data_IF_812020390472
#
_entry.id   IF_812020390472
#
_cell.length_a   1.000
_cell.length_b   1.000
_cell.length_c   1.000
_cell.angle_alpha   90.00
_cell.angle_beta   90.00
_cell.angle_gamma   90.00
#
_symmetry.space_group_name_H-M   'P 1'
#
loop_
_entity.id
_entity.type
_entity.pdbx_description
1 polymer ?
#
# COMPACT_ATOMS: atom_id res chain seq x y z
N UNK A 1 -26.92 27.90 0.22
CA UNK A 1 -26.43 27.77 0.84
C UNK A 1 -25.21 27.88 0.59
N UNK A 2 -24.78 27.87 1.14
CA UNK A 2 -24.16 27.77 1.08
C UNK A 2 -23.06 27.19 1.79
N UNK A 3 -23.06 26.68 2.21
CA UNK A 3 -22.26 26.01 3.23
C UNK A 3 -21.82 24.79 2.27
N UNK A 4 -22.24 23.99 1.38
CA UNK A 4 -21.79 23.49 0.71
C UNK A 4 -20.60 23.24 0.17
N UNK A 5 -20.41 24.43 -0.35
CA UNK A 5 -18.92 25.42 -0.85
C UNK A 5 -17.85 24.93 0.11
N UNK A 6 -18.12 25.21 1.57
CA UNK A 6 -17.14 24.83 2.76
C UNK A 6 -16.70 23.59 2.80
N UNK A 7 -17.60 22.63 2.49
CA UNK A 7 -17.45 21.53 2.88
C UNK A 7 -16.44 21.63 1.71
N UNK A 8 -16.97 21.46 0.14
CA UNK A 8 -16.40 21.12 -0.51
C UNK A 8 -14.16 21.63 -0.70
N UNK A 9 -14.71 22.82 -0.08
CA UNK A 9 -13.04 23.47 0.31
C UNK A 9 -12.30 22.36 0.83
N UNK A 10 -12.82 22.20 1.99
CA UNK A 10 -12.13 21.28 2.95
C UNK A 10 -11.63 19.99 2.66
N UNK A 11 -12.97 19.52 1.95
CA UNK A 11 -12.36 18.24 1.45
C UNK A 11 -11.15 18.33 0.23
N UNK A 12 -11.10 19.20 -0.23
CA UNK A 12 -10.25 19.85 -2.04
C UNK A 12 -8.69 19.97 -1.05
N UNK A 13 -8.66 20.28 0.17
CA UNK A 13 -7.49 20.73 0.99
C UNK A 13 -6.69 19.11 1.62
N UNK A 14 -7.43 18.03 1.62
CA UNK A 14 -7.11 16.89 1.94
C UNK A 14 -6.77 15.66 0.61
N UNK A 15 -5.99 15.73 0.11
CA UNK A 15 -6.02 14.95 -0.81
C UNK A 15 -6.24 13.06 -0.94
N UNK A 16 -7.00 12.53 -1.67
CA UNK A 16 -7.09 11.08 -1.08
C UNK A 16 -6.49 10.51 -2.34
N UNK A 17 -6.03 9.44 -1.40
CA UNK A 17 -4.86 8.41 -2.07
C UNK A 17 -5.54 7.14 -2.33
N UNK A 18 -4.96 7.05 -3.75
CA UNK A 18 -6.24 5.41 -4.12
C UNK A 18 -5.43 5.01 -4.60
N UNK A 19 -5.88 3.28 -4.77
CA UNK A 19 -5.01 2.36 -5.00
C UNK A 19 -4.28 2.90 -6.03
N UNK A 20 -4.34 3.16 -7.54
CA UNK A 20 -3.64 3.80 -8.45
C UNK A 20 -2.53 4.51 -7.89
N UNK A 21 -2.24 5.24 -7.05
CA UNK A 21 -1.33 5.96 -6.25
C UNK A 21 -0.38 5.45 -5.76
N UNK A 22 -1.01 4.22 -5.02
CA UNK A 22 -0.15 3.82 -4.20
C UNK A 22 0.90 2.60 -5.13
N UNK A 23 0.14 2.20 -6.29
CA UNK A 23 1.01 1.39 -6.86
C UNK A 23 1.88 1.92 -8.05
N UNK A 24 1.62 3.03 -8.06
CA UNK A 24 2.80 3.59 -9.44
C UNK A 24 3.67 4.26 -8.23
N UNK A 25 3.79 4.88 -7.39
CA UNK A 25 4.80 5.19 -6.68
C UNK A 25 5.48 4.10 -5.79
N UNK A 26 5.03 2.61 -5.38
CA UNK A 26 5.64 1.46 -5.73
C UNK A 26 6.31 0.85 -6.40
N UNK A 27 5.68 1.48 -7.95
CA UNK A 27 6.23 0.52 -9.14
C UNK A 27 7.47 1.34 -9.15
N UNK A 28 7.58 2.94 -8.89
CA UNK A 28 8.25 4.13 -9.31
C UNK A 28 9.86 3.67 -8.06
N UNK A 29 9.31 3.31 -6.85
CA UNK A 29 10.15 3.08 -5.50
C UNK A 29 11.17 1.83 -5.43
N UNK A 30 10.78 1.07 -6.60
CA UNK A 30 11.26 -0.58 -5.93
C UNK A 30 11.72 -0.89 -7.72
N UNK A 31 11.25 0.10 -8.38
CA UNK A 31 11.58 -0.04 -10.17
C UNK A 31 11.09 -1.74 -10.38
N UNK A 32 9.81 -1.93 -9.99
CA UNK A 32 9.28 -2.97 -10.03
C UNK A 32 7.95 -3.12 -11.20
N UNK A 33 7.10 -3.71 -11.68
CA UNK A 33 5.94 -3.79 -12.11
C UNK A 33 4.54 -4.39 -11.21
N UNK A 34 3.51 -4.13 -11.02
CA UNK A 34 2.73 -4.35 -10.27
C UNK A 34 2.09 -5.56 -11.20
N UNK A 35 2.21 -6.24 -12.24
CA UNK A 35 2.13 -7.33 -12.73
C UNK A 35 2.86 -8.44 -12.13
N UNK A 36 4.07 -8.12 -11.96
CA UNK A 36 5.28 -8.98 -11.46
C UNK A 36 4.95 -8.83 -9.53
N UNK A 37 4.47 -7.98 -9.42
CA UNK A 37 4.17 -7.92 -7.66
C UNK A 37 3.23 -8.89 -7.71
N UNK A 38 1.85 -9.18 -8.54
CA UNK A 38 1.11 -9.93 -8.56
C UNK A 38 1.36 -11.54 -8.35
N UNK A 39 2.62 -11.67 -9.29
CA UNK A 39 2.99 -13.25 -9.94
C UNK A 39 2.76 -14.31 -8.80
N UNK A 40 2.25 -15.10 -8.58
CA UNK A 40 2.16 -15.78 -7.59
C UNK A 40 3.66 -16.70 -7.13
N UNK A 41 4.50 -16.82 -8.27
CA UNK A 41 5.59 -17.07 -7.79
C UNK A 41 6.74 -16.53 -7.49
N UNK A 42 6.92 -15.30 -7.69
CA UNK A 42 7.54 -14.27 -7.55
C UNK A 42 8.48 -13.72 -6.52
N UNK A 43 8.98 -14.39 -5.79
CA UNK A 43 9.75 -14.50 -4.16
C UNK A 43 10.56 -13.70 -4.07
N UNK A 44 11.28 -13.19 -5.54
CA UNK A 44 12.87 -12.58 -5.69
C UNK A 44 12.56 -10.94 -4.90
N UNK A 45 13.59 -10.82 -4.91
CA UNK A 45 13.86 -9.08 -4.01
C UNK A 45 13.96 -7.95 -5.37
N UNK A 46 13.34 -6.84 -5.73
CA UNK A 46 13.14 -6.43 -4.72
C UNK A 46 10.70 -6.54 -5.00
N UNK A 47 11.01 -7.99 -5.65
CA UNK A 47 8.91 -7.85 -5.84
C UNK A 47 8.57 -8.53 -4.41
N UNK A 48 9.10 -9.33 -3.54
CA UNK A 48 8.91 -9.84 -2.72
C UNK A 48 8.46 -8.69 -1.63
N UNK A 49 9.68 -7.53 -1.69
CA UNK A 49 9.08 -6.42 -0.50
C UNK A 49 8.54 -5.80 -0.78
N UNK A 50 8.27 -5.16 -2.43
CA UNK A 50 7.08 -4.81 -3.05
C UNK A 50 5.83 -4.98 -2.58
N UNK A 51 5.62 -6.33 -2.90
CA UNK A 51 4.28 -7.20 -2.25
C UNK A 51 3.77 -7.12 -0.91
N UNK A 52 4.96 -7.04 0.17
CA UNK A 52 4.66 -6.64 1.19
C UNK A 52 4.27 -5.36 1.91
N UNK A 53 4.56 -4.31 0.81
CA UNK A 53 4.45 -3.05 0.61
C UNK A 53 3.09 -2.68 0.36
N UNK A 54 2.75 -3.56 -0.64
CA UNK A 54 1.64 -2.98 -1.32
C UNK A 54 0.11 -3.75 -0.32
N UNK A 55 0.65 -4.84 0.08
CA UNK A 55 -0.65 -5.76 1.01
C UNK A 55 -0.82 -4.39 2.35
N UNK A 56 0.11 -4.12 3.17
CA UNK A 56 0.77 -3.60 4.14
C UNK A 56 -0.44 -1.73 3.50
N UNK A 57 -0.05 -1.32 2.81
CA UNK A 57 -0.33 -0.37 2.71
C UNK A 57 -2.04 -0.12 2.59
N UNK A 58 -2.65 -1.39 1.38
CA UNK A 58 -3.83 -1.24 1.02
C UNK A 58 -4.59 -1.48 2.18
N UNK A 59 -4.12 -1.96 3.49
CA UNK A 59 -5.13 -2.60 4.42
C UNK A 59 -5.08 -1.57 4.99
N UNK A 60 -3.74 -0.35 5.52
CA UNK A 60 -3.54 0.51 6.37
C UNK A 60 -4.14 1.86 5.87
N UNK A 61 -3.61 2.01 4.91
CA UNK A 61 -3.91 3.41 4.24
C UNK A 61 -5.09 3.48 3.28
N UNK A 62 -5.10 2.30 2.94
CA UNK A 62 -6.61 2.55 2.10
C UNK A 62 -7.83 1.35 2.97
N UNK A 63 -7.44 1.00 3.91
CA UNK A 63 -8.81 0.11 5.00
C UNK A 63 -9.27 -0.90 4.17
N UNK A 64 -8.75 -1.56 3.64
CA UNK A 64 -9.21 -2.29 2.66
C UNK A 64 -9.46 -3.55 3.05
N UNK A 65 -10.62 -4.58 2.92
CA UNK A 65 -10.53 -6.11 3.81
C UNK A 65 -9.69 -6.99 3.24
N UNK A 66 -9.35 -7.95 4.09
CA UNK A 66 -8.66 -8.46 3.81
C UNK A 66 -9.22 -9.70 2.80
N UNK A 67 -10.02 -9.82 2.50
CA UNK A 67 -10.42 -10.70 1.68
C UNK A 67 -10.72 -10.09 0.04
N UNK A 68 -10.91 -8.84 0.42
CA UNK A 68 -10.69 -7.88 -0.88
C UNK A 68 -9.37 -8.27 -1.40
N UNK A 69 -7.80 -7.71 -0.67
CA UNK A 69 -6.78 -7.84 -0.87
C UNK A 69 -6.61 -9.20 -1.66
N UNK A 70 -6.89 -10.72 -0.49
CA UNK A 70 -6.54 -12.20 -1.33
C UNK A 70 -7.33 -12.24 -2.23
N UNK A 71 -7.86 -11.53 -2.93
CA UNK A 71 -8.78 -11.99 -4.65
C UNK A 71 -7.78 -11.11 -4.90
N UNK A 72 -7.18 -9.71 -5.01
CA UNK A 72 -6.36 -9.09 -6.04
C UNK A 72 -4.89 -10.05 -6.23
N UNK A 73 -4.77 -10.72 -4.67
CA UNK A 73 -3.19 -11.08 -5.06
C UNK A 73 -3.32 -12.51 -5.66
N UNK A 74 -4.48 -13.02 -5.88
CA UNK A 74 -4.88 -14.27 -5.65
C UNK A 74 -4.37 -15.55 -4.41
N UNK A 75 -4.34 -14.61 -3.02
CA UNK A 75 -3.75 -15.71 -1.93
C UNK A 75 -5.14 -16.01 -1.35
N UNK A 76 -4.82 -16.36 -0.39
CA UNK A 76 -6.07 -16.82 0.71
C UNK A 76 -6.13 -15.39 1.65
N UNK A 77 -7.01 -15.42 2.14
CA UNK A 77 -6.91 -13.94 3.31
C UNK A 77 -6.13 -15.11 4.63
N UNK A 78 -5.80 -16.29 4.84
CA UNK A 78 -4.63 -15.94 6.01
C UNK A 78 -3.46 -16.11 5.99
N UNK A 79 -3.18 -16.25 4.24
CA UNK A 79 -1.42 -15.63 3.96
C UNK A 79 -1.61 -14.26 4.08
N UNK A 80 -2.86 -13.65 3.51
CA UNK A 80 -2.65 -11.82 3.96
C UNK A 80 -2.56 -11.77 5.17
N UNK A 81 -3.03 -11.99 6.08
CA UNK A 81 -3.12 -12.16 7.50
C UNK A 81 -1.98 -12.17 7.85
N UNK A 82 -1.23 -13.37 7.48
CA UNK A 82 0.47 -13.45 8.06
C UNK A 82 1.18 -12.30 7.58
N UNK A 83 1.35 -12.40 6.06
CA UNK A 83 1.96 -11.46 5.59
C UNK A 83 2.12 -9.97 6.34
N UNK A 84 0.46 -9.71 6.54
CA UNK A 84 0.70 -8.22 8.05
C UNK A 84 0.80 -8.21 8.61
N UNK A 85 0.89 -9.54 9.24
CA UNK A 85 1.37 -9.54 10.59
C UNK A 85 2.95 -9.14 10.87
N UNK A 86 3.32 -9.82 9.43
CA UNK A 86 4.82 -10.17 9.48
C UNK A 86 5.61 -8.65 9.38
N UNK A 87 4.92 -7.67 8.17
CA UNK A 87 5.00 -6.22 7.47
C UNK A 87 4.68 -5.66 8.52
N UNK A 88 3.63 -5.64 9.52
CA UNK A 88 3.71 -4.54 10.20
C UNK A 88 4.42 -4.72 11.51
N UNK A 89 4.97 -6.20 12.07
CA UNK A 89 6.45 -5.93 12.85
C UNK A 89 7.52 -5.04 12.36
N UNK A 90 8.00 -5.55 10.98
CA UNK A 90 8.76 -4.71 10.01
C UNK A 90 8.96 -3.76 10.35
N UNK A 91 7.64 -2.91 9.73
CA UNK A 91 7.65 -1.20 9.80
C UNK A 91 7.69 -0.71 10.94
N UNK A 92 7.03 -1.10 11.87
CA UNK A 92 7.37 -0.73 13.39
C UNK A 92 8.75 -0.22 13.77
N UNK A 93 9.60 -1.10 13.20
CA UNK A 93 10.79 -1.35 13.63
C UNK A 93 11.66 -0.28 13.15
N UNK A 94 12.98 -0.53 12.61
CA UNK A 94 14.28 0.88 12.46
C UNK A 94 14.49 -0.27 11.38
N UNK A 95 14.16 -1.39 10.20
CA UNK A 95 14.87 -1.58 9.37
C UNK A 95 14.21 -1.03 7.77
N UNK A 96 15.17 -1.42 6.95
CA UNK A 96 14.73 -0.86 5.92
C UNK A 96 13.09 -0.86 5.49
N UNK A 97 12.68 -1.89 5.61
CA UNK A 97 10.58 -1.94 5.67
C UNK A 97 10.38 -0.37 6.13
N UNK A 98 10.69 -0.39 7.51
CA UNK A 98 10.24 1.22 8.31
C UNK A 98 10.59 2.16 7.77
N UNK A 99 12.06 2.51 6.94
CA UNK A 99 12.73 3.68 5.64
C UNK A 99 11.79 3.72 4.73
N UNK A 100 11.63 2.16 4.25
CA UNK A 100 10.65 2.56 2.96
C UNK A 100 8.77 3.02 2.93
N UNK A 101 8.74 2.72 3.64
CA UNK A 101 7.18 3.19 4.47
C UNK A 101 7.35 4.14 4.56
N UNK A 102 8.24 5.27 5.28
CA UNK A 102 7.99 6.47 5.27
C UNK A 102 8.38 7.21 3.91
N UNK A 103 9.51 6.89 3.43
CA UNK A 103 9.55 7.37 2.32
C UNK A 103 8.47 7.58 1.35
N UNK A 104 7.69 6.39 1.30
CA UNK A 104 6.36 6.10 0.54
C UNK A 104 5.28 6.98 1.06
N UNK A 105 5.63 6.87 2.57
CA UNK A 105 3.67 7.98 2.61
C UNK A 105 4.77 9.55 2.36
N UNK A 106 5.41 9.92 2.62
CA UNK A 106 6.26 11.12 2.32
C UNK A 106 5.75 11.79 1.14
N UNK A 107 6.27 10.58 -0.31
CA UNK A 107 5.77 10.66 -1.70
C UNK A 107 4.23 11.13 -2.21
N UNK A 108 3.69 9.83 -1.14
CA UNK A 108 2.27 10.06 -1.56
C UNK A 108 1.46 11.60 -1.03
N UNK A 109 1.98 11.75 -0.06
CA UNK A 109 1.41 13.02 0.87
C UNK A 109 2.12 14.49 0.44
N UNK A 110 3.03 14.58 -0.51
CA UNK A 110 3.44 15.68 -0.97
C UNK A 110 3.16 16.17 -2.14
#
# INVERSE_FOLDING_TARGET
MFQDICVSLHQISTPVITQEDIVRTIEAYYNVRYKDILAKFNQNYPDNIAKDMVIYMYRNVLHMKIVTIAAEFGMTARNISYRLQHSTLRIKGKGKLAKDYKDLMEILNS
#
